data_IF_951476863173
#
_entry.id   IF_951476863173
#
_cell.length_a   1.000
_cell.length_b   1.000
_cell.length_c   1.000
_cell.angle_alpha   90.00
_cell.angle_beta   90.00
_cell.angle_gamma   90.00
#
_symmetry.space_group_name_H-M   'P 1'
#
loop_
_entity.id
_entity.type
_entity.pdbx_description
1 polymer ?
#
# COMPACT_ATOMS: atom_id res chain seq x y z
N UNK A 1 2.09 -15.70 -10.81
CA UNK A 1 3.47 -15.39 -11.46
C UNK A 1 4.05 -16.76 -12.13
N UNK A 2 4.80 -16.46 -13.13
CA UNK A 2 5.36 -17.71 -14.10
C UNK A 2 6.08 -18.20 -13.06
N UNK A 3 5.87 -19.78 -13.49
CA UNK A 3 7.15 -20.64 -13.02
C UNK A 3 8.63 -20.24 -13.52
N UNK A 4 8.69 -19.48 -15.08
CA UNK A 4 9.95 -19.51 -15.49
C UNK A 4 9.29 -18.32 -16.84
N UNK A 5 10.62 -17.67 -17.12
CA UNK A 5 10.54 -16.96 -18.00
C UNK A 5 11.41 -17.31 -19.29
N UNK A 6 10.85 -17.32 -20.64
CA UNK A 6 11.11 -17.65 -21.46
C UNK A 6 12.83 -17.07 -22.28
N UNK A 7 12.62 -15.57 -21.64
CA UNK A 7 14.16 -14.99 -22.12
C UNK A 7 13.73 -13.66 -21.00
N UNK A 8 14.99 -13.03 -20.75
CA UNK A 8 15.15 -11.88 -20.54
C UNK A 8 14.17 -10.72 -21.03
N UNK A 9 13.91 -10.77 -22.33
CA UNK A 9 12.48 -9.99 -22.72
C UNK A 9 11.74 -10.06 -22.16
N UNK A 10 11.52 -11.41 -22.13
CA UNK A 10 9.90 -11.76 -21.64
C UNK A 10 9.78 -11.26 -20.06
N UNK A 11 11.11 -11.80 -19.32
CA UNK A 11 11.05 -11.09 -17.82
C UNK A 11 10.56 -9.79 -17.83
N UNK A 12 11.18 -8.83 -18.41
CA UNK A 12 11.24 -7.24 -18.49
C UNK A 12 9.49 -6.61 -18.69
N UNK A 13 9.00 -7.61 -19.76
CA UNK A 13 7.73 -7.11 -19.92
C UNK A 13 6.79 -7.54 -19.29
N UNK A 14 7.00 -8.61 -18.66
CA UNK A 14 6.07 -9.49 -17.51
C UNK A 14 6.36 -8.59 -16.53
N UNK A 15 7.64 -8.21 -15.72
CA UNK A 15 7.88 -7.12 -14.84
C UNK A 15 7.64 -5.57 -14.95
N UNK A 16 7.60 -4.96 -16.51
CA UNK A 16 6.45 -3.69 -16.70
C UNK A 16 5.20 -3.74 -16.27
N UNK A 17 4.67 -4.98 -16.65
CA UNK A 17 3.07 -5.51 -16.60
C UNK A 17 2.58 -5.16 -15.34
N UNK A 18 3.17 -6.36 -14.47
CA UNK A 18 3.13 -6.65 -13.44
C UNK A 18 3.73 -5.26 -11.85
N UNK A 19 4.36 -4.55 -12.07
CA UNK A 19 4.41 -3.98 -11.42
C UNK A 19 3.69 -2.54 -11.64
N UNK A 20 3.33 -2.13 -12.84
CA UNK A 20 2.10 -1.59 -13.44
C UNK A 20 1.19 -1.76 -12.63
N UNK A 21 0.30 -3.34 -12.77
CA UNK A 21 -0.89 -3.37 -12.16
C UNK A 21 -0.74 -2.95 -10.54
N UNK A 22 0.36 -3.83 -10.15
CA UNK A 22 1.02 -4.13 -8.17
C UNK A 22 0.54 -2.35 -7.74
N UNK A 23 1.04 -1.40 -8.37
CA UNK A 23 1.47 -0.45 -7.95
C UNK A 23 -0.03 0.30 -8.13
N UNK A 24 -1.08 0.08 -9.03
CA UNK A 24 -2.44 1.40 -9.67
C UNK A 24 -3.77 0.59 -9.63
N UNK A 25 -3.45 -0.45 -9.67
CA UNK A 25 -5.05 -1.56 -9.58
C UNK A 25 -5.09 -2.09 -8.41
N UNK A 26 -3.42 -3.13 -8.35
CA UNK A 26 -3.91 -4.18 -7.11
C UNK A 26 -3.83 -3.85 -5.71
N UNK A 27 -5.37 -3.82 -4.98
CA UNK A 27 -5.46 -3.66 -3.36
C UNK A 27 -4.99 -4.58 -2.52
N UNK A 28 -4.06 -3.61 -1.85
CA UNK A 28 -3.34 -4.43 -0.67
C UNK A 28 -4.19 -4.33 0.55
N UNK A 29 -4.51 -5.75 0.60
CA UNK A 29 -4.61 -5.67 2.65
C UNK A 29 -4.12 -5.74 3.50
N UNK A 30 -2.86 -5.00 3.74
CA UNK A 30 -1.95 -4.54 4.58
C UNK A 30 -1.51 -3.25 4.51
N UNK A 31 -2.22 -2.65 3.88
CA UNK A 31 -2.17 -1.05 4.20
C UNK A 31 -3.68 -0.41 3.58
N UNK A 32 -4.86 -1.17 4.48
CA UNK A 32 -6.32 -0.97 4.05
C UNK A 32 -7.18 -1.10 2.74
N UNK A 33 -6.46 -1.98 1.73
CA UNK A 33 -7.07 -2.13 0.68
C UNK A 33 -6.91 -1.20 -0.13
N UNK A 34 -6.08 -0.36 0.07
CA UNK A 34 -5.56 0.81 -0.99
C UNK A 34 -4.57 0.10 -1.99
N UNK A 35 -4.14 1.13 -2.86
CA UNK A 35 -3.04 0.44 -4.45
C UNK A 35 -1.88 1.57 -3.41
N UNK A 36 -0.61 0.44 -3.62
CA UNK A 36 0.84 1.65 -3.36
C UNK A 36 0.42 2.78 -3.49
N UNK A 37 0.57 3.47 -4.95
CA UNK A 37 0.26 4.53 -5.77
C UNK A 37 -0.61 5.49 -4.54
N UNK A 38 -1.72 4.81 -4.17
CA UNK A 38 -2.89 6.02 -3.30
C UNK A 38 -2.10 5.84 -1.96
N UNK A 39 -1.48 5.23 -1.26
CA UNK A 39 -0.38 5.23 0.09
C UNK A 39 0.95 6.66 -0.52
N UNK A 40 1.43 6.06 -1.56
CA UNK A 40 2.43 6.88 -2.10
C UNK A 40 2.06 8.37 -2.33
N UNK A 41 1.04 8.72 -3.18
CA UNK A 41 0.81 9.82 -3.46
C UNK A 41 0.01 10.87 -2.51
N UNK A 42 -0.67 9.58 -1.47
CA UNK A 42 -1.16 10.67 -0.10
C UNK A 42 -3.09 10.32 -0.61
N UNK A 43 -2.89 9.98 -1.53
CA UNK A 43 -4.62 9.98 -1.84
C UNK A 43 -5.32 8.84 -0.86
N UNK A 44 -5.17 7.89 -0.14
CA UNK A 44 -5.68 7.06 1.06
C UNK A 44 -6.52 7.66 1.73
N UNK A 45 -6.82 8.61 2.55
CA UNK A 45 -7.88 9.56 3.38
C UNK A 45 -8.90 9.77 2.25
N UNK A 46 -8.31 10.17 1.45
CA UNK A 46 -9.77 10.76 0.12
C UNK A 46 -10.34 9.27 -0.38
N UNK A 47 -9.87 8.37 -0.67
CA UNK A 47 -10.53 7.35 -0.65
C UNK A 47 -11.43 6.29 0.35
N UNK A 48 -10.79 6.53 1.24
CA UNK A 48 -11.55 6.16 2.36
C UNK A 48 -13.20 6.68 2.82
N UNK A 49 -12.61 8.40 2.83
CA UNK A 49 -13.89 9.14 2.69
C UNK A 49 -14.92 8.24 1.96
N UNK A 50 -14.11 8.77 0.43
CA UNK A 50 -15.40 8.02 -0.66
C UNK A 50 -16.39 6.68 0.10
N UNK A 51 -15.22 6.10 0.25
CA UNK A 51 -15.46 4.23 0.62
C UNK A 51 -16.69 4.17 1.31
N UNK A 52 -16.38 5.02 2.37
CA UNK A 52 -17.36 5.05 3.60
C UNK A 52 -18.73 5.50 3.39
N UNK A 53 -18.93 6.85 2.15
CA UNK A 53 -19.84 7.33 1.50
C UNK A 53 -20.35 5.99 0.85
N UNK A 54 -20.03 5.35 -0.15
CA UNK A 54 -20.29 4.47 -0.33
C UNK A 54 -21.04 3.21 -0.15
N UNK A 55 -20.40 3.01 0.84
CA UNK A 55 -20.83 2.20 1.59
C UNK A 55 -22.24 1.78 2.88
N UNK A 56 -22.25 3.16 3.92
CA UNK A 56 -23.37 3.82 3.98
C UNK A 56 -24.43 3.76 3.18
N UNK A 57 -24.37 4.54 1.62
CA UNK A 57 -25.53 4.42 1.24
C UNK A 57 -26.15 3.25 0.61
N UNK A 58 -25.18 1.83 0.42
CA UNK A 58 -25.16 0.33 -0.05
C UNK A 58 -25.95 -0.01 1.53
N UNK A 59 -25.85 0.16 2.81
CA UNK A 59 -26.22 -0.36 3.58
C UNK A 59 -27.78 0.21 3.74
N UNK A 60 -28.00 1.25 3.75
CA UNK A 60 -29.50 1.76 3.74
C UNK A 60 -29.86 1.30 2.57
N UNK A 61 -29.79 1.22 1.48
CA UNK A 61 -30.69 0.45 0.31
C UNK A 61 -30.88 -0.47 0.22
N UNK A 62 -29.64 -1.81 1.04
CA UNK A 62 -29.55 -3.30 1.66
C UNK A 62 -29.72 -3.54 2.07
N UNK A 63 -30.02 -3.36 3.60
CA UNK A 63 -29.37 -3.98 4.80
C UNK A 63 -29.62 -5.41 4.66
N UNK A 64 -30.04 -6.13 3.81
CA UNK A 64 -29.99 -7.47 4.33
C UNK A 64 -29.11 -8.40 3.93
N UNK A 65 -28.09 -7.40 2.86
CA UNK A 65 -26.90 -7.88 2.47
C UNK A 65 -25.86 -7.64 2.86
N UNK A 66 -25.95 -7.02 4.33
CA UNK A 66 -25.02 -6.58 5.11
C UNK A 66 -24.68 -7.29 6.35
N UNK A 67 -23.98 -8.22 6.98
CA UNK A 67 -24.21 -8.45 8.35
C UNK A 67 -23.31 -7.72 9.83
N UNK A 68 -23.05 -6.68 9.25
CA UNK A 68 -22.47 -5.84 10.01
C UNK A 68 -22.88 -4.25 9.36
N UNK A 69 -23.06 -3.36 10.56
CA UNK A 69 -23.53 -1.69 10.35
C UNK A 69 -21.83 -1.28 10.37
N UNK A 70 -20.86 -1.41 10.83
CA UNK A 70 -19.74 -1.38 10.95
C UNK A 70 -19.01 -1.14 9.49
N UNK A 71 -18.02 0.62 9.52
CA UNK A 71 -17.45 0.96 8.29
C UNK A 71 -16.07 0.55 8.25
N UNK A 72 -15.60 -0.32 7.13
CA UNK A 72 -14.52 -1.29 7.29
C UNK A 72 -13.23 -0.48 7.91
N UNK A 73 -12.21 -1.25 8.54
CA UNK A 73 -11.44 -0.96 9.21
C UNK A 73 -10.29 -0.12 8.54
N UNK A 74 -10.05 1.09 8.87
CA UNK A 74 -8.77 1.89 7.79
C UNK A 74 -7.82 1.13 9.08
N UNK A 75 -6.62 0.61 8.28
CA UNK A 75 -5.08 0.86 9.04
C UNK A 75 -4.54 2.26 9.19
N UNK A 76 -3.88 1.62 10.36
CA UNK A 76 -2.84 2.75 10.54
C UNK A 76 -1.93 2.62 9.63
N UNK A 77 -1.70 3.75 8.69
CA UNK A 77 -0.60 3.48 7.73
C UNK A 77 0.65 4.02 8.40
N UNK A 78 2.09 3.43 8.48
CA UNK A 78 2.98 3.84 9.31
C UNK A 78 3.87 5.12 8.33
N UNK A 79 3.82 6.06 9.31
CA UNK A 79 4.47 7.55 8.49
C UNK A 79 5.72 7.61 7.89
N UNK A 80 6.49 6.39 8.26
CA UNK A 80 7.97 6.05 7.04
C UNK A 80 7.61 4.46 7.40
N UNK A 81 8.24 4.01 6.17
CA UNK A 81 8.91 2.64 5.71
C UNK A 81 9.80 2.38 4.96
N UNK A 82 11.12 1.72 5.13
CA UNK A 82 12.29 1.67 4.27
C UNK A 82 12.59 0.02 4.38
N UNK A 83 13.34 -0.11 3.16
CA UNK A 83 13.70 -1.88 3.04
C UNK A 83 15.19 -1.67 2.66
N UNK A 84 15.86 -0.48 3.21
CA UNK A 84 17.36 -0.54 3.40
C UNK A 84 17.33 1.17 4.40
N UNK A 85 17.04 1.22 5.61
CA UNK A 85 17.13 2.59 6.17
C UNK A 85 18.55 2.53 6.38
N UNK A 86 19.32 4.32 6.52
CA UNK A 86 20.70 4.00 6.46
C UNK A 86 20.69 3.86 7.87
N UNK A 87 22.24 3.73 7.91
CA UNK A 87 22.67 2.97 9.66
C UNK A 87 22.85 4.48 10.03
N UNK A 88 22.23 4.46 11.81
CA UNK A 88 22.54 5.51 12.32
C UNK A 88 24.06 6.13 12.21
N UNK A 89 24.25 7.25 12.76
CA UNK A 89 25.61 8.19 12.64
C UNK A 89 26.45 7.36 13.88
N UNK A 90 27.39 6.44 13.49
CA UNK A 90 28.67 6.42 14.74
C UNK A 90 28.81 7.44 15.73
N UNK A 91 28.97 6.98 16.39
CA UNK A 91 29.60 7.61 17.73
C UNK A 91 31.04 8.48 17.41
N UNK A 92 30.76 9.78 17.44
CA UNK A 92 31.99 10.19 16.94
C UNK A 92 33.19 10.02 18.21
N UNK A 93 34.11 9.48 17.26
CA UNK A 93 35.74 8.85 18.40
C UNK A 93 35.94 10.32 18.79
N UNK A 94 35.74 10.88 19.94
CA UNK A 94 36.46 11.90 20.91
C UNK A 94 37.97 11.25 21.26
N UNK A 95 38.67 10.97 19.95
CA UNK A 95 39.97 11.19 20.40
C UNK A 95 41.12 12.20 20.57
N UNK A 96 40.86 13.21 21.29
CA UNK A 96 41.51 14.18 21.92
C UNK A 96 43.03 14.21 21.72
N UNK A 97 43.71 14.53 20.72
CA UNK A 97 45.22 14.59 20.48
C UNK A 97 45.66 15.24 21.70
N UNK A 98 46.79 14.61 22.57
CA UNK A 98 47.72 14.98 23.33
C UNK A 98 49.08 14.65 23.06
#
# INVERSE_FOLDING_TARGET
FPERFASIHHARDFMDEFVAWYNHEHRHSGIGLHTPADVFYGLAEKKDTQRRAVLAEARARHRHRFSRDDAPKIIDLPETAAINPPKPPEPEDQTTAA
#
